data_IF_654377295240
#
_entry.id   IF_654377295240
#
_cell.length_a   1.000
_cell.length_b   1.000
_cell.length_c   1.000
_cell.angle_alpha   90.00
_cell.angle_beta   90.00
_cell.angle_gamma   90.00
#
_symmetry.space_group_name_H-M   'P 1'
#
loop_
_entity.id
_entity.type
_entity.pdbx_description
1 polymer ?
#
# COMPACT_ATOMS: atom_id res chain seq x y z
N UNK A 1 -23.69 3.13 -14.81
CA UNK A 1 -24.09 2.98 -16.36
C UNK A 1 -23.04 2.76 -17.08
N UNK A 2 -23.17 1.28 -17.69
CA UNK A 2 -22.40 1.20 -18.68
C UNK A 2 -22.09 1.46 -19.79
N UNK A 3 -21.36 1.83 -20.84
CA UNK A 3 -21.28 2.16 -21.97
C UNK A 3 -21.40 0.96 -23.25
N UNK A 4 -22.49 1.32 -24.08
CA UNK A 4 -22.83 0.86 -25.15
C UNK A 4 -21.90 0.15 -25.87
N UNK A 5 -21.55 -1.65 -25.91
CA UNK A 5 -20.53 -2.45 -26.29
C UNK A 5 -19.50 -2.47 -25.07
N UNK A 6 -19.44 -2.01 -24.35
CA UNK A 6 -18.23 -2.02 -23.18
C UNK A 6 -18.60 -2.45 -21.73
N UNK A 7 -18.01 -3.47 -21.20
CA UNK A 7 -18.32 -3.53 -19.95
C UNK A 7 -17.42 -2.87 -18.67
N UNK A 8 -17.43 -1.63 -19.38
CA UNK A 8 -16.55 -0.71 -18.34
C UNK A 8 -17.65 -0.14 -17.47
N UNK A 9 -17.54 0.14 -16.32
CA UNK A 9 -17.88 1.25 -15.64
C UNK A 9 -18.14 2.35 -15.87
N UNK A 10 -18.89 3.43 -16.43
CA UNK A 10 -19.12 4.73 -16.44
C UNK A 10 -19.34 5.88 -15.69
N UNK A 11 -20.36 5.34 -14.83
CA UNK A 11 -20.48 5.87 -13.46
C UNK A 11 -21.17 5.42 -12.58
N UNK A 12 -20.61 5.86 -11.36
CA UNK A 12 -21.40 5.34 -10.03
C UNK A 12 -22.24 6.57 -9.45
N UNK A 13 -23.42 5.96 -9.45
CA UNK A 13 -24.64 6.96 -8.66
C UNK A 13 -24.89 6.37 -7.01
N UNK A 14 -25.15 6.92 -6.02
CA UNK A 14 -25.42 6.40 -5.24
C UNK A 14 -27.32 6.64 -4.87
N UNK A 15 -27.63 6.01 -4.61
CA UNK A 15 -29.33 6.50 -4.91
C UNK A 15 -30.02 6.90 -3.60
N UNK A 16 -28.96 7.12 -2.54
CA UNK A 16 -29.21 8.12 -1.52
C UNK A 16 -28.51 9.28 -1.11
N UNK A 17 -27.84 9.75 -2.07
CA UNK A 17 -27.60 11.47 -1.83
C UNK A 17 -28.74 12.36 -2.77
N UNK A 18 -29.78 12.81 -1.37
CA UNK A 18 -30.46 14.00 -1.77
C UNK A 18 -29.77 15.16 -1.29
N UNK A 19 -29.81 15.92 -3.07
CA UNK A 19 -29.69 17.24 -3.29
C UNK A 19 -28.26 18.02 -2.53
N UNK A 20 -27.29 18.38 -3.01
CA UNK A 20 -26.20 18.84 -2.99
C UNK A 20 -24.84 18.12 -3.08
N UNK A 21 -24.57 18.94 -4.18
CA UNK A 21 -23.14 18.88 -5.20
C UNK A 21 -23.27 16.95 -5.67
N UNK A 22 -23.85 16.66 -6.80
CA UNK A 22 -23.29 15.55 -7.53
C UNK A 22 -21.87 15.69 -7.74
N UNK A 23 -20.84 14.90 -6.60
CA UNK A 23 -19.64 14.56 -7.09
C UNK A 23 -19.67 13.91 -8.47
N UNK A 24 -19.47 14.50 -9.50
CA UNK A 24 -18.51 14.01 -10.86
C UNK A 24 -18.21 12.34 -10.54
N UNK A 25 -18.77 11.51 -10.32
CA UNK A 25 -18.32 10.05 -10.37
C UNK A 25 -18.36 9.39 -11.40
N UNK A 26 -18.23 10.15 -13.00
CA UNK A 26 -17.30 9.67 -13.80
C UNK A 26 -16.62 8.64 -13.52
N UNK A 27 -16.34 8.17 -14.65
CA UNK A 27 -15.14 7.02 -14.58
C UNK A 27 -14.87 7.41 -16.14
N UNK A 28 -13.74 7.33 -16.54
CA UNK A 28 -12.66 7.79 -17.77
C UNK A 28 -11.93 6.24 -17.36
N UNK A 29 -11.39 5.97 -19.19
CA UNK A 29 -10.19 5.08 -18.84
C UNK A 29 -9.47 5.71 -20.30
N UNK A 30 -8.11 4.63 -19.87
CA UNK A 30 -7.40 4.78 -21.73
C UNK A 30 -7.45 3.74 -22.72
N UNK A 31 -7.15 3.42 -23.57
CA UNK A 31 -7.27 2.42 -24.80
C UNK A 31 -7.19 1.13 -24.57
N UNK A 32 -6.07 0.91 -23.37
CA UNK A 32 -5.85 -0.10 -22.54
C UNK A 32 -6.81 -0.58 -21.24
N UNK A 33 -7.76 0.19 -21.12
CA UNK A 33 -9.38 -0.25 -20.39
C UNK A 33 -8.57 0.46 -18.53
N UNK A 34 -7.30 0.78 -18.59
CA UNK A 34 -7.18 1.35 -17.69
C UNK A 34 -8.18 2.80 -16.96
N UNK A 35 -8.48 2.99 -15.44
CA UNK A 35 -9.53 4.08 -14.91
C UNK A 35 -8.55 5.09 -15.16
N UNK A 36 -8.44 6.11 -16.25
CA UNK A 36 -8.07 7.94 -15.59
C UNK A 36 -8.90 8.50 -14.90
N UNK A 37 -10.16 8.29 -14.39
CA UNK A 37 -10.34 9.16 -13.60
C UNK A 37 -11.25 8.10 -12.89
N UNK A 38 -11.76 8.11 -11.38
CA UNK A 38 -12.52 7.89 -10.45
C UNK A 38 -12.70 8.41 -9.35
N UNK A 39 -13.93 8.44 -8.92
CA UNK A 39 -14.43 9.22 -8.40
C UNK A 39 -13.79 10.65 -7.67
N UNK A 40 -13.44 11.54 -8.35
CA UNK A 40 -12.90 12.93 -8.52
C UNK A 40 -11.67 12.40 -8.71
N UNK A 41 -10.82 11.19 -8.08
CA UNK A 41 -9.02 11.05 -8.26
C UNK A 41 -8.55 10.82 -10.31
N UNK A 42 -7.71 11.27 -10.17
CA UNK A 42 -6.98 11.62 -11.45
C UNK A 42 -5.43 10.43 -11.17
N UNK A 43 -5.50 9.55 -12.37
CA UNK A 43 -4.46 8.12 -12.46
C UNK A 43 -3.58 8.49 -13.90
N UNK A 44 -2.61 8.30 -13.64
CA UNK A 44 -1.77 7.80 -15.10
C UNK A 44 -1.17 6.23 -15.02
N UNK A 45 -1.15 5.61 -16.10
CA UNK A 45 -0.24 4.67 -16.06
C UNK A 45 0.59 3.97 -17.28
N UNK A 46 1.75 3.80 -16.91
CA UNK A 46 2.40 2.65 -18.20
C UNK A 46 1.84 1.46 -17.84
N UNK A 47 1.47 1.46 -19.24
CA UNK A 47 0.59 -0.22 -19.78
C UNK A 47 -0.11 -0.69 -18.86
N UNK A 48 -0.17 -1.46 -18.06
CA UNK A 48 -0.83 -1.74 -16.75
C UNK A 48 -0.79 -1.70 -15.36
N UNK A 49 0.48 -0.70 -14.84
CA UNK A 49 1.09 -0.36 -13.72
C UNK A 49 0.73 1.04 -13.57
N UNK A 50 0.54 1.35 -12.40
CA UNK A 50 -0.18 2.68 -12.14
C UNK A 50 1.05 3.85 -11.60
N UNK A 51 1.44 4.50 -11.79
CA UNK A 51 2.13 5.13 -12.02
C UNK A 51 1.97 6.62 -10.86
N UNK A 52 0.45 7.18 -11.16
CA UNK A 52 0.25 8.31 -10.22
C UNK A 52 -1.30 8.18 -9.73
N UNK A 53 -1.40 8.33 -8.59
CA UNK A 53 -3.08 9.02 -8.28
C UNK A 53 -2.83 10.05 -7.58
N UNK A 54 -4.23 10.93 -7.78
CA UNK A 54 -3.94 12.08 -6.85
C UNK A 54 -5.74 12.14 -7.01
N UNK A 55 -5.99 13.31 -5.93
CA UNK A 55 -7.18 13.57 -5.47
C UNK A 55 -7.44 14.52 -4.31
N UNK A 56 -7.92 15.97 -4.60
CA UNK A 56 -7.84 16.96 -3.71
C UNK A 56 -6.79 17.54 -2.90
N UNK A 57 -5.75 18.09 -3.99
CA UNK A 57 -4.31 18.12 -3.28
C UNK A 57 -3.24 16.81 -2.68
N UNK A 58 -4.04 15.58 -2.57
CA UNK A 58 -3.42 14.26 -2.05
C UNK A 58 -2.71 14.18 -3.24
N UNK A 59 -1.59 13.04 -3.02
CA UNK A 59 -0.99 11.94 -4.36
C UNK A 59 -0.29 11.27 -4.08
N UNK A 60 -0.04 10.19 -5.17
CA UNK A 60 0.93 9.13 -4.80
C UNK A 60 1.26 8.83 -6.19
N UNK A 61 2.68 8.76 -6.23
CA UNK A 61 3.52 8.34 -7.29
C UNK A 61 4.15 7.11 -6.90
N UNK A 62 4.46 6.49 -8.13
CA UNK A 62 4.88 4.78 -7.87
C UNK A 62 5.89 4.64 -8.85
N UNK A 63 6.89 3.84 -8.64
CA UNK A 63 7.85 3.16 -9.39
C UNK A 63 7.93 1.56 -9.29
N UNK A 64 8.31 0.90 -10.60
CA UNK A 64 8.31 -0.36 -10.04
C UNK A 64 9.77 -0.70 -11.28
N UNK A 65 10.11 -1.87 -11.23
CA UNK A 65 10.98 -2.59 -11.77
C UNK A 65 11.16 -3.31 -12.90
N UNK A 66 11.81 -3.78 -13.80
CA UNK A 66 11.49 -4.65 -14.87
C UNK A 66 10.98 -5.70 -14.85
N UNK A 67 10.73 -6.23 -13.85
CA UNK A 67 9.49 -7.44 -13.55
C UNK A 67 8.09 -7.15 -12.79
N UNK A 68 7.58 -5.86 -13.47
CA UNK A 68 6.52 -5.05 -12.77
C UNK A 68 6.44 -5.02 -10.99
N UNK A 69 7.69 -5.55 -10.68
CA UNK A 69 7.57 -5.05 -8.79
C UNK A 69 7.60 -3.37 -8.18
N UNK A 70 6.78 -3.44 -7.39
CA UNK A 70 6.98 -2.03 -7.22
C UNK A 70 7.74 -1.39 -6.08
N UNK A 71 9.23 -0.59 -6.93
CA UNK A 71 10.24 -0.37 -5.79
C UNK A 71 10.33 0.87 -5.08
N UNK A 72 9.19 1.52 -5.29
CA UNK A 72 8.90 3.19 -4.52
C UNK A 72 7.31 3.77 -4.72
N UNK A 73 7.34 4.30 -3.61
CA UNK A 73 6.25 4.91 -3.60
C UNK A 73 6.33 6.72 -2.97
N UNK A 74 5.77 7.77 -3.40
CA UNK A 74 5.97 8.73 -3.01
C UNK A 74 4.76 9.08 -2.36
N UNK A 75 3.89 9.04 -1.13
CA UNK A 75 2.61 9.66 -1.03
C UNK A 75 2.75 11.27 -0.44
N UNK A 76 2.08 12.47 -1.05
CA UNK A 76 2.37 13.64 -0.09
C UNK A 76 3.99 13.75 -0.20
N UNK A 77 5.02 13.57 -0.67
CA UNK A 77 6.23 13.54 -0.44
C UNK A 77 7.21 12.86 0.49
N UNK A 78 6.46 12.05 1.63
CA UNK A 78 6.88 10.66 2.26
C UNK A 78 7.16 9.53 0.53
N UNK A 79 8.71 9.49 0.74
CA UNK A 79 9.06 8.74 0.10
C UNK A 79 9.26 7.02 0.81
N UNK A 80 8.64 6.41 0.31
CA UNK A 80 8.77 4.52 0.28
C UNK A 80 9.89 4.14 -0.26
N UNK A 81 11.18 3.59 0.08
CA UNK A 81 11.31 2.40 -1.43
C UNK A 81 11.27 1.01 -0.64
N UNK A 82 11.37 0.18 -1.35
CA UNK A 82 11.13 -1.48 -1.21
C UNK A 82 12.14 -2.57 -1.81
N UNK A 83 13.41 -3.02 -1.11
CA UNK A 83 13.88 -3.78 -1.07
C UNK A 83 13.61 -5.39 -1.15
N UNK A 84 13.73 -5.89 -2.02
CA UNK A 84 13.37 -7.40 -2.72
C UNK A 84 14.94 -8.34 -2.70
N UNK A 85 14.62 -9.47 -2.04
CA UNK A 85 15.77 -10.77 -2.81
C UNK A 85 14.51 -11.90 -3.32
N UNK A 86 15.25 -11.49 -4.47
CA UNK A 86 13.60 -11.89 -5.28
C UNK A 86 12.71 -12.08 -5.21
N UNK A 87 11.59 -12.61 -4.80
CA UNK A 87 10.07 -12.36 -4.52
C UNK A 87 9.86 -11.67 -2.92
N UNK A 88 10.30 -12.00 -2.16
CA UNK A 88 10.31 -11.72 -0.68
C UNK A 88 10.84 -10.32 -0.69
N UNK A 89 10.18 -9.41 0.17
CA UNK A 89 10.60 -7.92 0.94
C UNK A 89 11.59 -7.81 1.54
N UNK A 90 12.59 -8.13 2.10
CA UNK A 90 13.50 -8.35 2.67
C UNK A 90 13.61 -6.70 3.71
N UNK A 91 13.29 -5.61 2.47
CA UNK A 91 13.30 -4.38 3.79
C UNK A 91 12.75 -3.00 3.08
N UNK A 92 12.64 -2.13 3.90
CA UNK A 92 11.84 -1.07 3.30
C UNK A 92 12.36 0.33 4.10
N UNK A 93 12.46 1.52 3.18
CA UNK A 93 13.06 2.63 4.50
C UNK A 93 11.55 3.59 3.96
N UNK A 94 11.35 4.51 4.64
CA UNK A 94 10.08 5.58 4.72
C UNK A 94 11.11 6.70 5.23
N UNK A 95 10.52 7.95 4.85
CA UNK A 95 10.75 9.37 4.82
C UNK A 95 12.34 9.80 4.72
N UNK A 96 13.05 10.60 4.58
CA UNK A 96 13.89 11.13 3.82
C UNK A 96 15.04 11.74 5.07
N UNK A 97 16.53 11.55 4.99
CA UNK A 97 17.61 12.12 5.89
C UNK A 97 18.08 11.71 7.08
N UNK A 98 17.65 12.57 7.94
CA UNK A 98 17.70 11.89 9.29
C UNK A 98 16.27 11.41 9.96
N UNK A 99 15.39 11.67 9.24
CA UNK A 99 13.82 11.05 9.21
C UNK A 99 13.81 9.75 8.72
N UNK A 100 14.37 9.19 8.74
CA UNK A 100 14.33 7.50 7.52
C UNK A 100 14.38 6.62 8.53
N UNK A 101 12.96 6.08 8.68
CA UNK A 101 12.41 4.97 9.23
C UNK A 101 13.56 3.58 8.37
N UNK A 102 13.68 2.96 8.76
CA UNK A 102 14.03 1.55 7.86
C UNK A 102 13.76 -0.03 8.72
N UNK A 103 13.07 -0.19 8.07
CA UNK A 103 12.45 -1.93 8.60
C UNK A 103 13.17 -2.95 7.73
N UNK A 104 13.78 -4.34 8.50
CA UNK A 104 14.34 -5.50 7.92
C UNK A 104 13.55 -6.56 7.97
N UNK A 105 13.03 -7.34 7.26
CA UNK A 105 12.38 -8.27 7.34
C UNK A 105 13.42 -9.40 7.18
N UNK A 106 12.61 -10.71 8.15
CA UNK A 106 13.56 -11.88 8.48
C UNK A 106 12.00 -13.00 7.91
N UNK A 107 12.64 -14.03 7.19
CA UNK A 107 11.52 -15.11 7.28
C UNK A 107 12.32 -16.09 7.57
N UNK A 108 11.49 -17.45 8.15
CA UNK A 108 11.48 -19.22 8.31
C UNK A 108 11.84 -19.27 6.71
N UNK A 109 11.62 -20.87 6.91
CA UNK A 109 12.37 -21.78 5.63
C UNK A 109 10.66 -22.44 4.91
N UNK A 110 9.21 -21.68 5.37
CA UNK A 110 8.20 -21.27 4.89
C UNK A 110 7.86 -20.38 3.92
N UNK A 111 8.79 -19.10 4.19
CA UNK A 111 8.84 -17.57 3.47
C UNK A 111 7.72 -17.16 4.15
N UNK A 112 7.57 -17.55 5.99
CA UNK A 112 6.59 -16.25 6.76
C UNK A 112 7.71 -15.41 7.40
N UNK A 113 6.98 -14.08 7.39
CA UNK A 113 7.71 -13.38 8.32
C UNK A 113 8.26 -13.67 9.81
N UNK A 114 9.25 -13.89 10.42
CA UNK A 114 9.23 -13.88 11.73
C UNK A 114 9.88 -12.98 12.56
N UNK A 115 10.87 -12.03 11.84
CA UNK A 115 11.27 -11.23 12.81
C UNK A 115 11.13 -9.88 11.68
N UNK A 116 10.74 -8.49 12.56
CA UNK A 116 11.58 -6.83 11.91
C UNK A 116 12.06 -6.77 12.97
N UNK A 117 13.25 -5.96 12.02
CA UNK A 117 14.27 -4.62 12.81
C UNK A 117 13.87 -4.05 12.18
N UNK A 118 13.73 -2.69 13.54
CA UNK A 118 13.32 -1.43 13.14
C UNK A 118 13.93 -0.01 13.47
N UNK A 119 14.23 0.91 12.94
CA UNK A 119 14.94 1.96 13.42
C UNK A 119 14.20 2.86 12.89
N UNK A 120 14.50 4.31 13.65
CA UNK A 120 13.20 4.85 13.65
C UNK A 120 14.44 6.38 13.23
N UNK A 121 15.64 6.35 13.62
CA UNK A 121 16.69 6.86 13.78
C UNK A 121 18.30 7.01 12.42
N UNK A 122 17.50 6.69 11.44
CA UNK A 122 18.35 6.37 9.94
C UNK A 122 19.14 5.04 10.58
N UNK A 123 18.71 4.25 11.56
CA UNK A 123 20.14 3.25 11.04
C UNK A 123 20.76 2.97 12.47
N UNK A 124 21.26 4.14 13.06
CA UNK A 124 21.83 4.38 13.94
C UNK A 124 21.26 3.31 15.65
N UNK A 125 20.00 3.35 15.52
CA UNK A 125 20.09 2.00 16.54
C UNK A 125 18.44 1.29 16.09
N UNK A 126 18.85 -0.29 16.65
CA UNK A 126 17.31 -1.00 15.91
C UNK A 126 16.90 -1.38 17.03
N UNK A 127 15.28 -1.67 16.56
CA UNK A 127 14.68 -2.56 17.80
C UNK A 127 14.21 -4.00 17.07
N UNK A 128 14.63 -5.05 17.60
CA UNK A 128 14.05 -5.88 17.18
C UNK A 128 12.18 -6.51 17.32
N UNK A 129 11.53 -6.98 16.95
CA UNK A 129 10.27 -7.32 17.21
C UNK A 129 10.08 -8.83 16.52
N UNK A 130 9.25 -9.71 16.86
CA UNK A 130 8.63 -10.97 16.85
C UNK A 130 7.47 -10.82 15.96
N UNK A 131 7.13 -11.83 15.07
CA UNK A 131 5.58 -12.11 14.56
C UNK A 131 5.56 -12.83 15.21
N UNK A 132 3.70 -12.89 16.14
CA UNK A 132 3.34 -13.96 16.69
C UNK A 132 1.99 -14.02 15.53
N UNK A 133 1.40 -15.37 15.29
CA UNK A 133 0.74 -15.55 14.70
C UNK A 133 -0.37 -17.03 15.39
N UNK A 134 -1.74 -16.54 14.93
CA UNK A 134 -2.35 -17.70 15.44
C UNK A 134 -2.34 -19.47 14.51
N UNK A 135 -3.82 -19.93 15.47
CA UNK A 135 -3.47 -21.40 14.55
C UNK A 135 -3.58 -21.11 12.74
N UNK A 136 -4.56 -20.18 12.34
CA UNK A 136 -4.63 -19.83 10.72
C UNK A 136 -3.42 -19.68 10.01
N UNK A 137 -2.63 -19.11 11.05
CA UNK A 137 -1.29 -18.37 10.30
C UNK A 137 -1.09 -17.00 10.11
N UNK A 138 -1.98 -16.74 10.89
CA UNK A 138 -2.22 -14.99 10.60
C UNK A 138 -1.19 -14.03 11.67
N UNK A 139 -0.94 -12.85 11.40
CA UNK A 139 0.08 -12.07 12.19
C UNK A 139 -0.91 -11.85 13.57
N UNK A 140 -1.10 -11.87 14.36
CA UNK A 140 -1.67 -11.15 15.29
C UNK A 140 -1.31 -10.56 16.32
N UNK A 141 0.37 -10.12 16.71
CA UNK A 141 1.11 -9.43 17.91
C UNK A 141 2.42 -9.14 17.22
N UNK A 142 2.60 -8.21 17.31
CA UNK A 142 4.74 -8.33 17.36
C UNK A 142 5.20 -8.01 18.99
N UNK A 143 6.42 -8.57 19.59
CA UNK A 143 6.46 -8.82 20.41
C UNK A 143 7.82 -8.38 20.26
N UNK A 144 8.44 -7.93 21.85
CA UNK A 144 9.64 -7.16 21.43
C UNK A 144 10.71 -8.42 21.87
N UNK A 145 12.01 -8.10 22.64
CA UNK A 145 12.79 -9.34 23.10
C UNK A 145 12.80 -9.30 24.46
N UNK A 146 11.56 -9.03 25.29
CA UNK A 146 11.20 -9.04 26.64
C UNK A 146 9.83 -10.06 26.39
N UNK A 147 9.60 -9.96 24.98
CA UNK A 147 8.20 -10.51 25.37
C UNK A 147 6.77 -9.54 25.56
N UNK A 148 7.33 -8.52 25.37
CA UNK A 148 6.28 -7.47 25.76
C UNK A 148 5.62 -6.89 24.44
N UNK A 149 4.13 -7.24 24.24
CA UNK A 149 3.69 -6.73 23.09
C UNK A 149 3.59 -4.96 22.85
N UNK A 150 4.34 -4.73 21.48
CA UNK A 150 4.44 -3.53 20.50
C UNK A 150 3.94 -3.29 20.04
N UNK A 151 2.75 -4.28 18.89
CA UNK A 151 1.46 -3.92 18.19
C UNK A 151 0.69 -5.23 18.58
N UNK A 152 -0.57 -4.93 18.47
CA UNK A 152 -1.83 -5.94 18.69
C UNK A 152 -2.51 -5.73 17.32
N UNK A 153 -3.11 -6.65 16.78
CA UNK A 153 -4.62 -6.83 15.47
C UNK A 153 -5.29 -7.15 16.38
N UNK A 154 -6.17 -6.82 16.13
CA UNK A 154 -7.56 -6.93 16.38
C UNK A 154 -8.29 -7.03 15.21
N UNK A 155 -8.45 -8.79 14.92
CA UNK A 155 -9.57 -8.78 13.88
C UNK A 155 -11.27 -8.17 14.08
N UNK A 156 -11.83 -7.57 13.61
CA UNK A 156 -13.26 -7.28 13.42
C UNK A 156 -13.88 -8.16 12.89
N UNK A 157 -14.54 -9.33 13.95
CA UNK A 157 -14.72 -10.14 13.41
C UNK A 157 -16.46 -9.49 12.72
N UNK A 158 -16.48 -9.36 12.21
CA UNK A 158 -18.23 -9.28 11.11
C UNK A 158 -18.97 -10.42 11.58
N UNK A 159 -19.77 -10.28 12.88
CA UNK A 159 -21.20 -10.61 12.72
C UNK A 159 -22.38 -10.48 11.68
#
# INVERSE_FOLDING_TARGET
>A
MLSSGSDLLTAVTDGTVSTGSKQNNTVSYDEMGNPTRYFGAAMTWAGKQLKYWGKSGKYVNFAYNEDGIRTQKNADGILTNYYYNGSPLIGMTVGSGSSTNILRFSYDASGNAVVVDYSTDNGSTFNTCYYLRNEQNDIVKLIDKTGATVVEYTHLNSD
#
